data_IF_012881437271
#
_entry.id   IF_012881437271
#
_cell.length_a   1.000
_cell.length_b   1.000
_cell.length_c   1.000
_cell.angle_alpha   90.00
_cell.angle_beta   90.00
_cell.angle_gamma   90.00
#
_symmetry.space_group_name_H-M   'P 1'
#
loop_
_entity.id
_entity.type
_entity.pdbx_description
1 polymer ?
#
# COMPACT_ATOMS: atom_id res chain seq x y z
N UNK A 1 -42.18 -6.40 0.37
CA UNK A 1 -41.87 -6.72 1.20
C UNK A 1 -42.32 -7.43 2.63
N UNK A 2 -43.48 -8.55 2.01
CA UNK A 2 -44.00 -9.57 2.92
C UNK A 2 -43.25 -10.70 3.25
N UNK A 3 -43.22 -11.33 1.65
CA UNK A 3 -43.21 -12.55 1.14
C UNK A 3 -41.87 -12.99 1.89
N UNK A 4 -40.59 -12.02 1.43
CA UNK A 4 -39.24 -12.28 2.00
C UNK A 4 -39.14 -12.65 3.51
N UNK A 5 -39.81 -11.99 4.18
CA UNK A 5 -39.72 -12.03 6.02
C UNK A 5 -39.96 -13.93 6.07
N UNK A 6 -40.81 -14.10 5.32
CA UNK A 6 -41.38 -15.75 5.95
C UNK A 6 -40.50 -16.43 5.95
N UNK A 7 -39.31 -16.85 4.83
CA UNK A 7 -38.19 -17.50 4.43
C UNK A 7 -37.05 -17.61 5.21
N UNK A 8 -36.58 -16.38 5.74
CA UNK A 8 -35.52 -16.24 6.46
C UNK A 8 -36.02 -17.28 7.85
N UNK A 9 -36.62 -16.43 8.61
CA UNK A 9 -37.30 -17.37 10.04
C UNK A 9 -37.17 -18.83 10.23
N UNK A 10 -37.48 -19.24 8.98
CA UNK A 10 -37.31 -20.79 9.02
C UNK A 10 -36.07 -21.48 8.90
N UNK A 11 -35.26 -20.65 9.11
CA UNK A 11 -33.47 -21.10 8.92
C UNK A 11 -32.78 -20.47 9.82
N UNK A 12 -33.00 -20.12 11.32
CA UNK A 12 -33.41 -19.84 12.23
C UNK A 12 -32.18 -21.31 12.89
N UNK A 13 -31.13 -21.38 13.38
CA UNK A 13 -30.37 -22.53 13.91
C UNK A 13 -29.51 -23.25 12.76
N UNK A 14 -29.52 -23.18 11.57
CA UNK A 14 -28.56 -23.60 10.27
C UNK A 14 -27.02 -22.88 10.52
N UNK A 15 -26.47 -24.18 11.41
CA UNK A 15 -24.69 -23.45 12.23
C UNK A 15 -23.90 -23.48 10.82
N UNK A 16 -24.12 -23.62 8.97
CA UNK A 16 -23.17 -23.64 8.34
C UNK A 16 -24.08 -22.09 7.87
N UNK A 17 -25.18 -21.98 7.64
CA UNK A 17 -25.88 -20.44 7.10
C UNK A 17 -25.29 -19.21 8.29
N UNK A 18 -25.63 -19.68 9.16
CA UNK A 18 -24.53 -18.82 10.69
C UNK A 18 -23.64 -17.98 10.26
N UNK A 19 -22.63 -19.61 10.34
CA UNK A 19 -21.05 -18.98 9.32
C UNK A 19 -20.99 -18.44 8.56
N UNK A 20 -21.35 -18.72 7.35
CA UNK A 20 -21.70 -17.93 6.50
C UNK A 20 -21.84 -16.49 6.14
N UNK A 21 -23.23 -15.84 6.91
CA UNK A 21 -23.62 -14.64 7.34
C UNK A 21 -22.78 -14.03 7.87
N UNK A 22 -22.06 -14.29 8.96
CA UNK A 22 -21.13 -13.84 9.94
C UNK A 22 -19.72 -13.51 8.98
N UNK A 23 -19.20 -14.48 8.27
CA UNK A 23 -18.11 -14.74 7.46
C UNK A 23 -18.45 -13.59 6.21
N UNK A 24 -19.50 -13.77 5.80
CA UNK A 24 -19.95 -12.31 5.10
C UNK A 24 -20.03 -11.17 5.57
N UNK A 25 -20.69 -11.17 6.41
CA UNK A 25 -20.68 -9.44 6.95
C UNK A 25 -19.23 -8.34 7.64
N UNK A 26 -17.94 -9.71 7.79
CA UNK A 26 -17.07 -9.56 7.59
C UNK A 26 -16.78 -8.54 6.87
N UNK A 27 -16.69 -9.24 5.43
CA UNK A 27 -16.42 -8.56 3.85
C UNK A 27 -17.14 -7.39 3.38
N UNK A 28 -18.17 -6.78 3.88
CA UNK A 28 -19.16 -6.28 3.87
C UNK A 28 -18.31 -4.86 3.94
N UNK A 29 -18.22 -4.17 2.78
CA UNK A 29 -17.48 -2.61 2.98
C UNK A 29 -19.18 -1.85 3.59
N UNK A 30 -19.70 -1.76 3.64
CA UNK A 30 -20.36 -0.77 3.85
C UNK A 30 -21.47 -0.77 5.12
N UNK A 31 -20.83 -2.24 6.00
CA UNK A 31 -20.59 -2.32 7.23
C UNK A 31 -21.53 -1.60 8.32
N UNK A 32 -22.69 -0.91 8.98
CA UNK A 32 -23.05 -0.03 10.09
C UNK A 32 -22.01 0.16 11.36
N UNK A 33 -21.87 0.83 11.85
CA UNK A 33 -21.38 0.53 13.26
C UNK A 33 -21.84 -0.48 14.36
N UNK A 34 -23.55 -0.13 13.91
CA UNK A 34 -24.11 -0.90 14.96
C UNK A 34 -24.44 -2.25 15.09
N UNK A 35 -23.83 -3.00 13.62
CA UNK A 35 -23.75 -3.79 13.24
C UNK A 35 -22.03 -4.92 13.61
N UNK A 36 -20.79 -4.01 13.20
CA UNK A 36 -19.66 -3.75 13.93
C UNK A 36 -19.72 -3.96 15.38
N UNK A 37 -20.78 -3.40 16.32
CA UNK A 37 -20.43 -3.86 17.77
C UNK A 37 -21.01 -4.86 18.25
N UNK A 38 -22.13 -5.32 17.59
CA UNK A 38 -22.30 -7.01 17.43
C UNK A 38 -21.59 -8.05 17.24
N UNK A 39 -20.81 -7.46 15.74
CA UNK A 39 -19.85 -8.79 15.45
C UNK A 39 -18.84 -8.91 16.56
N UNK A 40 -18.17 -7.44 17.25
CA UNK A 40 -16.94 -7.42 18.29
C UNK A 40 -17.60 -8.51 19.60
N UNK A 41 -18.75 -9.11 19.47
CA UNK A 41 -19.42 -9.71 20.66
C UNK A 41 -18.53 -11.32 20.75
N UNK A 42 -18.97 -11.39 18.92
CA UNK A 42 -18.40 -13.49 18.79
C UNK A 42 -17.39 -13.63 18.82
N UNK A 43 -17.51 -14.31 19.88
CA UNK A 43 -16.48 -14.79 20.45
C UNK A 43 -15.20 -15.73 19.21
N UNK A 44 -15.57 -16.65 18.98
CA UNK A 44 -15.02 -17.37 17.53
C UNK A 44 -15.65 -16.93 15.87
N UNK A 45 -15.23 -15.96 15.41
CA UNK A 45 -15.55 -15.85 13.92
C UNK A 45 -15.00 -16.78 12.85
N UNK A 46 -15.73 -17.30 11.97
CA UNK A 46 -14.65 -17.97 10.87
C UNK A 46 -12.99 -17.91 11.14
N UNK A 47 -12.71 -18.66 10.28
CA UNK A 47 -11.15 -18.95 10.75
C UNK A 47 -10.48 -17.69 9.60
N UNK A 48 -10.92 -17.73 8.53
CA UNK A 48 -10.29 -16.70 7.75
C UNK A 48 -10.56 -14.99 7.67
N UNK A 49 -11.61 -15.06 8.77
CA UNK A 49 -11.83 -13.73 9.59
C UNK A 49 -10.68 -13.09 10.43
N UNK A 50 -9.55 -13.78 10.74
CA UNK A 50 -8.70 -13.46 11.50
C UNK A 50 -8.03 -11.59 11.40
N UNK A 51 -7.75 -11.61 10.50
CA UNK A 51 -7.39 -9.94 9.62
C UNK A 51 -8.61 -9.11 8.75
N UNK A 52 -9.77 -8.92 9.41
CA UNK A 52 -11.01 -8.53 8.58
C UNK A 52 -11.23 -7.13 8.85
N UNK A 53 -10.98 -7.19 10.36
CA UNK A 53 -10.84 -5.56 10.84
C UNK A 53 -9.80 -4.94 10.32
N UNK A 54 -8.81 -5.18 9.80
CA UNK A 54 -7.55 -4.41 9.42
C UNK A 54 -7.73 -4.27 8.08
N UNK A 55 -9.10 -4.85 7.29
CA UNK A 55 -9.36 -4.51 5.66
C UNK A 55 -10.84 -4.10 5.63
N UNK A 56 -11.59 -4.09 6.61
CA UNK A 56 -13.00 -3.08 7.17
C UNK A 56 -12.35 -1.49 6.68
N UNK A 57 -13.50 -1.03 6.00
CA UNK A 57 -12.82 0.57 5.64
C UNK A 57 -13.85 1.03 7.24
N UNK A 58 -12.55 1.70 7.60
CA UNK A 58 -12.95 2.67 8.98
C UNK A 58 -13.31 4.25 9.05
N UNK A 59 -14.93 4.42 8.76
CA UNK A 59 -15.45 5.95 8.88
C UNK A 59 -14.80 6.34 10.35
N UNK A 60 -14.92 7.55 10.97
CA UNK A 60 -15.40 8.12 11.96
C UNK A 60 -16.10 7.09 13.11
N UNK A 61 -17.31 7.16 12.71
CA UNK A 61 -17.91 6.13 13.76
C UNK A 61 -17.50 4.86 14.06
N UNK A 62 -16.95 3.99 12.71
CA UNK A 62 -16.54 2.72 12.85
C UNK A 62 -14.96 2.64 14.06
N UNK A 63 -14.54 3.46 13.33
CA UNK A 63 -13.58 4.11 14.41
C UNK A 63 -13.46 4.00 15.72
N UNK A 64 -14.40 4.82 16.02
CA UNK A 64 -14.82 4.86 17.37
C UNK A 64 -15.58 3.85 18.15
N UNK A 65 -16.06 2.88 18.14
CA UNK A 65 -16.44 1.68 17.76
C UNK A 65 -15.63 0.40 18.19
N UNK A 66 -14.05 0.59 17.68
CA UNK A 66 -12.92 0.19 17.78
C UNK A 66 -12.08 0.57 18.91
N UNK A 67 -12.06 1.63 19.18
CA UNK A 67 -11.08 2.24 19.81
C UNK A 67 -11.56 2.63 21.77
N UNK A 68 -12.98 2.52 21.34
CA UNK A 68 -13.69 2.14 22.34
C UNK A 68 -14.21 0.78 22.80
N UNK A 69 -13.71 -0.51 21.82
CA UNK A 69 -14.33 -1.38 22.56
C UNK A 69 -12.69 -2.11 23.76
N UNK A 70 -13.49 -2.98 24.38
CA UNK A 70 -12.86 -3.62 25.94
C UNK A 70 -11.57 -4.49 25.41
N UNK A 71 -11.44 -5.31 24.31
CA UNK A 71 -10.47 -5.96 23.87
C UNK A 71 -9.46 -5.24 23.27
N UNK A 72 -7.96 -5.48 23.92
CA UNK A 72 -7.01 -4.77 23.30
C UNK A 72 -6.89 -5.17 21.74
N UNK A 73 -6.68 -6.38 21.34
CA UNK A 73 -6.96 -6.72 20.38
C UNK A 73 -7.67 -5.85 19.27
N UNK A 74 -8.57 -5.77 19.40
CA UNK A 74 -9.78 -4.66 18.22
C UNK A 74 -9.25 -3.45 18.50
N UNK A 75 -8.94 -2.48 19.36
CA UNK A 75 -7.82 -1.07 19.34
C UNK A 75 -6.90 -1.45 19.35
N UNK A 76 -5.83 -2.39 18.97
CA UNK A 76 -4.97 -2.74 18.27
C UNK A 76 -5.08 -2.86 16.53
N UNK A 77 -6.06 -3.12 16.10
CA UNK A 77 -6.71 -3.85 14.70
C UNK A 77 -6.91 -2.44 14.49
N UNK A 78 -7.08 -1.44 14.81
CA UNK A 78 -7.53 -0.21 14.50
C UNK A 78 -6.77 0.90 14.10
N UNK A 79 -5.31 0.34 15.05
CA UNK A 79 -4.55 1.56 15.06
C UNK A 79 -3.45 0.71 13.32
N UNK A 80 -3.82 0.06 13.21
CA UNK A 80 -3.22 -0.89 12.12
C UNK A 80 -4.24 -1.14 10.79
N UNK A 81 -5.19 -0.59 10.88
CA UNK A 81 -6.03 -0.37 9.82
C UNK A 81 -5.48 0.84 8.74
N UNK A 82 -5.46 1.20 7.69
CA UNK A 82 -5.00 1.94 6.91
C UNK A 82 -6.16 3.16 6.89
N UNK A 83 -7.28 2.81 6.88
CA UNK A 83 -8.49 3.80 6.34
C UNK A 83 -8.81 4.37 7.81
N UNK A 84 -8.61 4.29 9.05
CA UNK A 84 -9.17 4.44 10.40
C UNK A 84 -9.11 6.16 10.37
N UNK A 85 -10.49 6.86 11.00
CA UNK A 85 -9.92 7.88 11.26
C UNK A 85 -8.68 8.54 12.03
N UNK A 86 -8.65 9.23 11.96
CA UNK A 86 -7.47 10.03 12.58
C UNK A 86 -7.20 10.26 13.76
N UNK A 87 -8.76 11.54 14.02
CA UNK A 87 -8.68 12.29 14.85
C UNK A 87 -9.18 11.46 16.23
N UNK A 88 -10.33 10.34 15.55
CA UNK A 88 -10.83 9.19 16.91
C UNK A 88 -9.71 8.33 17.52
N UNK A 89 -8.74 7.89 16.18
CA UNK A 89 -7.51 7.31 16.69
C UNK A 89 -6.47 7.94 17.78
N UNK A 90 -6.57 9.22 17.76
CA UNK A 90 -6.15 10.03 18.67
C UNK A 90 -5.86 9.85 20.26
N UNK A 91 -7.18 9.15 20.18
CA UNK A 91 -7.58 9.10 21.53
C UNK A 91 -6.60 8.12 22.63
N UNK A 92 -6.05 6.62 21.63
CA UNK A 92 -5.40 5.96 21.98
C UNK A 92 -3.92 6.07 22.07
N UNK A 93 -3.25 7.61 22.16
CA UNK A 93 -2.53 8.02 22.68
C UNK A 93 -2.83 8.17 24.48
N UNK A 94 -3.41 7.91 24.52
CA UNK A 94 -4.10 8.16 26.48
C UNK A 94 -4.71 6.57 26.51
N UNK A 95 -4.34 5.33 25.99
CA UNK A 95 -4.95 4.28 26.00
C UNK A 95 -4.40 4.19 27.20
N UNK A 96 -5.63 3.13 28.19
CA UNK A 96 -4.89 2.57 29.81
C UNK A 96 -3.97 1.45 29.27
N UNK A 97 -4.21 0.86 28.49
CA UNK A 97 -2.81 -0.35 27.92
C UNK A 97 -1.59 -0.19 27.51
N UNK A 98 -0.60 0.04 27.80
CA UNK A 98 0.59 0.31 27.55
C UNK A 98 1.37 -0.06 26.29
N UNK A 99 0.47 -1.62 26.00
CA UNK A 99 0.78 -2.15 24.53
C UNK A 99 0.72 -1.45 23.19
N UNK A 100 -1.16 -1.02 23.95
CA UNK A 100 -1.82 0.14 22.66
C UNK A 100 -1.02 1.60 22.14
N UNK A 101 -0.43 2.37 23.55
CA UNK A 101 -0.21 3.56 23.28
C UNK A 101 1.51 3.35 22.61
N UNK A 102 2.34 2.45 22.52
CA UNK A 102 3.03 2.26 22.17
C UNK A 102 3.53 1.71 20.58
N UNK A 103 1.72 1.01 20.14
CA UNK A 103 1.89 0.45 18.76
C UNK A 103 0.82 1.94 18.22
N UNK A 104 0.46 2.40 18.90
CA UNK A 104 -0.03 3.83 18.24
C UNK A 104 1.00 4.84 18.23
N UNK A 105 1.86 4.45 18.76
CA UNK A 105 3.36 6.26 18.86
C UNK A 105 4.02 5.31 17.59
N UNK A 106 4.19 4.28 17.27
CA UNK A 106 4.90 3.89 16.47
C UNK A 106 4.88 3.82 15.00
N UNK A 107 3.61 3.59 14.70
CA UNK A 107 2.92 3.77 13.30
C UNK A 107 1.83 4.45 13.10
N UNK A 108 1.79 5.65 14.10
CA UNK A 108 1.21 7.16 13.85
C UNK A 108 1.09 8.02 12.66
N UNK A 109 1.95 8.19 12.11
CA UNK A 109 2.34 8.73 10.60
C UNK A 109 2.02 7.45 9.83
N UNK A 110 1.95 6.15 9.53
CA UNK A 110 1.99 5.37 8.76
C UNK A 110 0.65 5.28 7.74
N UNK A 111 0.95 4.77 6.97
CA UNK A 111 -0.28 4.82 5.67
C UNK A 111 -0.79 6.35 5.06
N UNK A 112 0.21 7.19 5.50
CA UNK A 112 0.31 8.37 4.58
C UNK A 112 -0.58 9.28 5.87
N UNK A 113 -0.95 9.02 7.00
CA UNK A 113 -1.78 9.67 8.27
C UNK A 113 -0.83 10.69 8.24
N UNK A 114 -1.43 12.01 8.70
CA UNK A 114 -0.88 12.90 9.50
C UNK A 114 -0.40 12.38 11.20
N UNK A 115 -0.39 13.25 12.14
CA UNK A 115 -0.35 12.97 13.18
C UNK A 115 -0.63 14.30 13.54
N UNK A 116 -2.05 14.18 14.42
CA UNK A 116 -2.43 14.92 15.24
C UNK A 116 -1.94 16.40 15.86
N UNK A 117 -1.98 17.50 16.11
CA UNK A 117 -0.93 18.36 16.98
C UNK A 117 -2.13 17.91 18.25
N UNK A 118 -0.83 18.11 19.10
CA UNK A 118 -0.71 17.97 20.33
C UNK A 118 -0.62 15.76 21.02
N UNK A 119 -0.38 15.25 20.25
CA UNK A 119 -0.30 14.21 20.14
C UNK A 119 0.97 13.77 20.49
N UNK A 120 2.07 14.22 19.95
CA UNK A 120 3.66 13.67 19.92
C UNK A 120 3.71 14.33 21.28
N UNK A 121 3.41 15.56 21.66
CA UNK A 121 3.62 15.99 23.44
C UNK A 121 3.18 15.01 24.33
N UNK A 122 1.83 14.74 24.03
CA UNK A 122 1.27 13.70 25.12
C UNK A 122 2.40 12.67 25.28
N UNK A 123 2.24 11.66 23.77
CA UNK A 123 3.53 10.66 24.00
C UNK A 123 4.58 11.13 24.76
N UNK A 124 5.56 11.99 24.24
CA UNK A 124 6.48 12.00 25.15
C UNK A 124 6.91 12.30 26.02
N UNK A 125 5.18 12.57 27.14
CA UNK A 125 5.06 12.41 28.14
C UNK A 125 4.57 10.90 29.20
N UNK A 126 4.17 10.50 27.96
CA UNK A 126 4.29 8.68 29.02
C UNK A 126 4.93 8.23 29.47
N UNK A 127 4.40 7.35 30.49
CA UNK A 127 5.03 6.60 31.86
C UNK A 127 5.93 5.65 31.07
N UNK A 128 5.97 5.31 30.01
CA UNK A 128 6.43 4.25 29.43
C UNK A 128 7.96 4.34 28.50
N UNK A 129 9.02 4.57 29.10
CA UNK A 129 9.96 5.08 28.15
C UNK A 129 10.08 4.69 26.50
N UNK A 130 9.71 3.49 26.12
CA UNK A 130 9.45 3.10 24.73
C UNK A 130 8.37 4.48 24.08
N UNK A 131 7.48 4.40 24.50
CA UNK A 131 6.52 5.22 24.69
C UNK A 131 7.27 6.63 23.77
N UNK A 132 7.71 7.00 25.03
CA UNK A 132 8.49 8.45 24.72
C UNK A 132 9.81 8.30 24.17
N UNK A 133 10.03 7.27 23.77
CA UNK A 133 11.26 7.52 22.40
C UNK A 133 10.61 7.28 21.08
N UNK A 134 9.48 7.14 21.28
CA UNK A 134 8.92 6.86 19.88
C UNK A 134 8.61 8.26 19.52
N UNK A 135 7.89 8.83 20.59
CA UNK A 135 7.44 10.17 20.46
C UNK A 135 8.41 11.18 19.72
N UNK A 136 10.11 10.56 19.82
CA UNK A 136 11.14 11.50 19.15
C UNK A 136 11.18 11.52 17.50
N UNK A 137 10.14 10.25 16.88
CA UNK A 137 10.36 10.53 15.62
C UNK A 137 9.31 11.57 14.96
N UNK A 138 8.65 12.04 15.54
CA UNK A 138 7.75 13.07 15.22
C UNK A 138 8.50 14.65 15.18
N UNK A 139 7.64 15.34 14.58
CA UNK A 139 7.86 16.96 14.90
C UNK A 139 7.61 17.08 16.51
N UNK A 140 8.23 18.12 17.53
CA UNK A 140 8.46 17.83 18.75
C UNK A 140 8.37 19.87 19.17
N UNK A 141 8.14 20.01 19.99
CA UNK A 141 8.47 21.68 20.47
C UNK A 141 9.73 21.37 20.53
N UNK A 142 10.59 22.09 20.51
CA UNK A 142 12.33 22.60 20.72
C UNK A 142 12.10 22.09 22.48
N UNK A 143 11.36 22.98 23.45
CA UNK A 143 11.38 22.44 25.03
C UNK A 143 10.79 21.16 25.27
N UNK A 144 9.62 20.41 24.70
CA UNK A 144 9.60 18.88 25.03
C UNK A 144 10.84 18.30 24.39
N UNK A 145 11.34 18.18 23.50
CA UNK A 145 12.68 17.54 22.94
C UNK A 145 13.71 17.78 23.54
N UNK A 146 14.19 18.53 24.22
CA UNK A 146 15.18 19.38 25.28
C UNK A 146 14.88 18.44 26.41
N UNK A 147 13.66 18.37 27.19
CA UNK A 147 12.98 18.01 28.39
C UNK A 147 13.41 16.30 28.46
N UNK A 148 13.34 15.73 26.76
CA UNK A 148 13.43 13.90 26.77
C UNK A 148 15.05 13.99 26.46
N UNK A 149 16.20 14.86 25.80
CA UNK A 149 17.26 14.90 26.08
C UNK A 149 17.94 14.87 27.93
N UNK A 150 17.20 15.23 28.89
CA UNK A 150 17.32 14.49 30.10
C UNK A 150 16.36 13.51 30.83
N UNK A 151 16.33 12.53 29.60
CA UNK A 151 15.36 11.67 30.07
C UNK A 151 15.92 10.69 31.07
N UNK A 152 15.18 10.09 32.00
CA UNK A 152 15.65 9.06 32.99
C UNK A 152 15.92 8.06 32.14
N UNK A 153 15.59 7.10 30.99
CA UNK A 153 15.90 6.30 30.08
C UNK A 153 16.61 6.85 28.97
N UNK A 154 18.54 5.69 29.24
CA UNK A 154 19.08 6.55 28.00
C UNK A 154 18.95 6.34 26.69
N UNK A 155 17.93 5.34 26.09
CA UNK A 155 17.58 5.27 24.86
C UNK A 155 16.48 6.25 24.17
N UNK A 156 15.95 7.41 25.38
CA UNK A 156 14.67 8.25 25.14
C UNK A 156 16.11 9.56 25.23
N UNK A 157 17.28 9.73 25.78
CA UNK A 157 17.83 10.62 25.73
C UNK A 157 18.88 10.89 24.28
N UNK A 158 19.02 9.80 23.90
CA UNK A 158 19.87 9.34 22.60
C UNK A 158 19.12 9.49 21.04
N UNK A 159 17.88 9.03 21.65
CA UNK A 159 16.77 9.19 20.60
C UNK A 159 16.37 10.75 20.14
N UNK A 160 16.34 11.34 21.13
CA UNK A 160 16.00 13.25 21.36
C UNK A 160 16.73 14.01 20.64
N UNK A 161 18.01 13.90 20.25
CA UNK A 161 19.29 14.33 19.92
C UNK A 161 19.26 14.49 18.82
N UNK A 162 19.26 15.49 18.16
CA UNK A 162 19.71 16.11 16.87
C UNK A 162 20.25 17.59 16.66
N UNK A 163 20.97 17.62 15.42
CA UNK A 163 21.56 18.67 15.34
C UNK A 163 21.24 20.51 15.33
N UNK A 164 19.73 20.00 15.08
CA UNK A 164 19.41 21.48 15.69
C UNK A 164 18.89 21.19 16.63
N UNK A 165 18.75 20.79 17.93
CA UNK A 165 18.68 20.27 19.43
C UNK A 165 19.71 20.61 19.84
N UNK A 166 20.73 20.75 19.92
CA UNK A 166 22.39 20.41 20.13
C UNK A 166 22.56 21.76 20.79
N UNK A 167 22.81 22.92 19.52
CA UNK A 167 23.35 24.02 19.87
C UNK A 167 22.36 25.04 20.93
N UNK A 168 20.87 24.23 21.15
CA UNK A 168 19.79 24.84 21.79
C UNK A 168 19.66 24.39 23.72
N UNK A 169 20.53 23.33 23.48
CA UNK A 169 20.83 22.95 25.01
C UNK A 169 21.46 23.81 26.19
N UNK A 170 21.64 23.39 27.36
CA UNK A 170 22.44 24.39 28.40
C UNK A 170 23.47 23.50 28.13
N UNK A 171 24.53 24.47 28.51
CA UNK A 171 26.36 23.69 28.92
C UNK A 171 26.09 22.57 29.22
N UNK A 172 25.60 22.99 30.65
CA UNK A 172 25.45 21.81 31.62
C UNK A 172 24.55 20.24 31.37
N UNK A 173 23.74 20.26 30.48
CA UNK A 173 22.92 19.45 29.46
C UNK A 173 24.25 18.77 28.85
N UNK A 174 24.75 19.44 27.72
CA UNK A 174 25.94 19.07 27.21
C UNK A 174 27.15 18.39 27.42
N UNK A 175 27.33 18.85 28.50
CA UNK A 175 28.65 18.37 29.24
C UNK A 175 28.23 16.58 29.53
N UNK A 176 26.77 16.49 30.57
CA UNK A 176 26.09 15.41 30.89
C UNK A 176 25.94 14.50 29.78
N UNK A 177 25.55 14.87 28.90
CA UNK A 177 25.43 13.90 27.50
C UNK A 177 27.22 13.25 26.92
N UNK A 178 27.27 14.13 26.66
CA UNK A 178 28.91 13.94 26.58
C UNK A 178 29.81 12.98 27.28
N UNK A 179 29.86 13.07 28.65
CA UNK A 179 29.91 11.97 29.70
C UNK A 179 29.21 11.10 30.02
N UNK A 180 27.62 10.70 29.35
CA UNK A 180 26.80 9.74 29.46
C UNK A 180 27.50 8.51 29.94
N UNK A 181 26.58 7.78 31.41
CA UNK A 181 27.25 6.64 31.25
C UNK A 181 27.14 5.19 30.10
N UNK A 182 25.74 6.10 29.23
CA UNK A 182 25.63 4.73 28.59
C UNK A 182 25.76 5.17 27.29
N UNK A 183 26.62 4.55 26.45
CA UNK A 183 27.42 4.41 25.44
C UNK A 183 26.35 4.61 24.17
N UNK A 184 25.51 4.31 23.74
CA UNK A 184 24.14 4.12 23.29
C UNK A 184 23.94 6.22 23.14
N UNK A 185 23.84 6.82 24.10
CA UNK A 185 24.19 8.28 24.15
C UNK A 185 25.49 9.17 23.47
N UNK A 186 26.62 8.37 24.33
CA UNK A 186 27.44 9.28 23.74
C UNK A 186 27.93 8.74 22.38
N UNK A 187 27.33 7.80 21.32
CA UNK A 187 27.23 7.29 20.19
C UNK A 187 26.33 8.30 19.45
N UNK A 188 25.36 8.89 19.92
CA UNK A 188 24.73 9.55 19.09
C UNK A 188 24.73 11.01 19.55
N UNK A 189 25.65 11.47 20.26
CA UNK A 189 26.66 12.63 20.29
C UNK A 189 27.41 12.95 18.90
N UNK A 190 28.31 11.51 19.08
CA UNK A 190 29.05 11.41 17.75
C UNK A 190 28.52 11.93 16.66
N UNK A 191 27.65 11.20 16.43
CA UNK A 191 26.34 11.29 15.07
C UNK A 191 26.28 12.50 14.41
N UNK A 192 26.58 13.47 15.60
CA UNK A 192 26.09 15.03 15.33
C UNK A 192 26.55 15.63 14.83
N UNK A 193 28.07 15.08 14.34
CA UNK A 193 29.80 15.65 14.13
C UNK A 193 29.95 14.52 13.16
N UNK A 194 29.73 13.90 12.22
CA UNK A 194 30.37 12.89 11.02
C UNK A 194 31.80 13.81 10.89
N UNK A 195 32.51 13.03 10.73
CA UNK A 195 33.83 12.96 9.56
C UNK A 195 33.75 14.23 8.60
N UNK A 196 34.49 14.82 7.97
CA UNK A 196 33.99 15.58 6.85
C UNK A 196 34.45 13.84 5.58
N UNK A 197 33.37 14.36 4.77
CA UNK A 197 33.32 13.67 3.51
C UNK A 197 34.85 13.05 2.79
N UNK A 198 35.10 12.10 3.43
CA UNK A 198 36.37 11.63 2.29
C UNK A 198 35.95 12.01 0.81
N UNK A 199 37.33 12.68 -0.04
CA UNK A 199 37.13 13.10 -1.10
C UNK A 199 37.36 11.72 -1.99
N UNK A 200 36.43 11.96 -3.01
CA UNK A 200 36.17 11.22 -3.96
C UNK A 200 37.32 10.77 -5.12
N UNK A 201 37.50 9.51 -5.42
CA UNK A 201 38.73 9.05 -6.14
C UNK A 201 38.16 9.76 -7.48
N UNK A 202 39.28 10.03 -8.19
CA UNK A 202 39.41 10.45 -9.86
C UNK A 202 38.64 9.44 -10.85
N UNK A 203 37.95 10.60 -11.67
CA UNK A 203 37.52 9.71 -12.69
C UNK A 203 38.08 8.15 -13.11
N UNK A 204 39.28 7.91 -13.43
CA UNK A 204 39.96 7.48 -14.31
C UNK A 204 40.30 6.45 -13.02
N UNK A 205 40.56 6.53 -11.90
CA UNK A 205 40.44 5.52 -10.67
C UNK A 205 39.54 4.87 -10.85
N UNK A 206 38.32 5.51 -10.79
CA UNK A 206 36.99 4.51 -10.36
C UNK A 206 36.53 3.54 -11.60
N UNK A 207 37.20 3.85 -12.89
CA UNK A 207 37.03 2.98 -14.08
C UNK A 207 37.87 2.06 -14.08
N UNK A 208 39.13 2.15 -13.26
CA UNK A 208 39.73 1.03 -13.00
C UNK A 208 40.07 0.25 -11.76
N UNK A 209 38.82 1.06 -11.25
CA UNK A 209 39.01 0.15 -9.44
C UNK A 209 38.71 -1.52 -9.69
N UNK A 210 39.27 -1.88 -8.91
CA UNK A 210 39.48 -3.51 -8.88
C UNK A 210 38.22 -3.92 -8.44
N UNK A 211 37.03 -3.29 -8.08
CA UNK A 211 35.18 -3.50 -7.20
C UNK A 211 34.49 -2.99 -8.80
N UNK A 212 33.98 -3.89 -9.26
CA UNK A 212 32.96 -4.42 -10.22
C UNK A 212 32.04 -3.36 -9.83
N UNK A 213 31.67 -3.03 -8.74
CA UNK A 213 30.73 -2.39 -7.90
C UNK A 213 30.60 -0.71 -8.14
N UNK A 214 31.67 -0.63 -8.16
CA UNK A 214 32.94 0.78 -8.12
C UNK A 214 32.74 1.55 -9.61
N UNK A 215 33.39 0.72 -10.39
CA UNK A 215 33.13 0.68 -11.98
C UNK A 215 31.67 0.70 -12.47
N UNK A 216 30.76 0.01 -12.09
CA UNK A 216 29.56 0.11 -12.41
C UNK A 216 28.38 1.17 -11.87
N UNK A 217 28.92 2.02 -10.80
CA UNK A 217 28.82 3.36 -10.45
C UNK A 217 29.49 4.11 -11.72
N UNK A 218 30.72 4.18 -11.52
CA UNK A 218 31.27 4.73 -12.49
C UNK A 218 30.65 4.95 -13.86
N UNK A 219 30.27 4.34 -14.73
CA UNK A 219 29.86 4.13 -15.81
C UNK A 219 28.00 4.86 -16.01
N UNK A 220 28.01 5.22 -14.85
CA UNK A 220 26.83 5.65 -15.10
C UNK A 220 26.58 7.26 -14.24
N UNK A 221 27.90 7.71 -14.30
CA UNK A 221 28.08 9.08 -13.36
C UNK A 221 28.58 10.05 -14.54
N UNK A 222 28.01 11.13 -14.68
CA UNK A 222 27.91 12.03 -15.20
C UNK A 222 28.62 13.45 -14.74
N UNK A 223 29.77 12.68 -13.95
CA UNK A 223 31.44 13.19 -13.89
C UNK A 223 32.69 12.93 -14.18
N UNK A 224 32.03 11.08 -14.58
CA UNK A 224 32.98 10.62 -15.56
C UNK A 224 32.87 11.07 -16.82
N UNK A 225 34.07 11.48 -17.88
CA UNK A 225 33.74 11.64 -19.40
C UNK A 225 33.46 10.29 -20.11
N UNK A 226 32.24 10.60 -21.29
CA UNK A 226 32.14 9.29 -21.88
C UNK A 226 33.30 8.99 -21.89
N UNK A 227 34.27 9.15 -23.03
CA UNK A 227 35.07 9.00 -23.65
C UNK A 227 35.97 8.13 -22.23
N UNK A 228 35.99 8.06 -21.61
CA UNK A 228 36.87 7.30 -20.39
C UNK A 228 35.86 6.03 -20.10
N UNK A 229 34.40 6.10 -19.84
CA UNK A 229 33.45 5.46 -19.36
C UNK A 229 33.15 4.25 -20.51
N UNK A 230 33.24 4.53 -21.74
CA UNK A 230 33.75 3.70 -23.38
C UNK A 230 34.53 2.58 -23.00
N UNK A 231 35.75 2.71 -22.37
CA UNK A 231 36.50 1.90 -21.83
C UNK A 231 36.61 0.50 -21.15
N UNK A 232 34.91 1.00 -20.49
CA UNK A 232 34.12 0.05 -19.55
C UNK A 232 32.77 -1.27 -20.78
N UNK A 233 33.26 -0.61 -22.26
CA UNK A 233 32.42 -1.57 -23.08
C UNK A 233 33.24 -2.99 -22.95
N UNK A 234 34.50 -3.56 -23.13
CA UNK A 234 34.58 -4.67 -22.47
C UNK A 234 34.70 -5.63 -21.63
N UNK A 235 34.03 -4.54 -20.18
CA UNK A 235 34.35 -4.93 -19.02
C UNK A 235 33.94 -6.07 -18.88
N UNK A 236 35.00 -7.29 -17.86
CA UNK A 236 34.35 -8.96 -17.54
C UNK A 236 33.01 -8.47 -16.69
N UNK A 237 32.59 -8.23 -16.29
CA UNK A 237 31.36 -7.50 -15.53
C UNK A 237 30.14 -7.13 -16.38
N UNK A 238 29.27 -8.36 -16.40
CA UNK A 238 27.82 -7.93 -16.92
C UNK A 238 27.13 -6.86 -16.37
N UNK A 239 27.78 -6.48 -15.26
CA UNK A 239 26.54 -5.48 -14.42
C UNK A 239 27.40 -3.75 -15.00
N UNK A 240 28.70 -4.15 -15.07
CA UNK A 240 29.30 -3.12 -15.75
C UNK A 240 28.82 -2.53 -16.62
N UNK A 241 28.76 -3.59 -17.91
CA UNK A 241 28.37 -3.40 -19.61
C UNK A 241 27.32 -2.86 -19.12
N UNK A 242 26.19 -3.56 -18.49
CA UNK A 242 24.85 -2.92 -18.75
C UNK A 242 24.77 -1.71 -18.01
N UNK A 243 25.71 -0.89 -17.12
CA UNK A 243 25.30 -0.31 -16.36
C UNK A 243 25.93 1.06 -17.51
N UNK A 244 26.80 0.87 -18.13
CA UNK A 244 27.49 1.39 -19.08
C UNK A 244 26.08 1.88 -20.55
N UNK A 245 25.91 0.56 -21.04
CA UNK A 245 24.78 0.69 -22.07
C UNK A 245 22.98 1.28 -21.72
N UNK A 246 23.21 1.61 -20.61
CA UNK A 246 21.96 2.64 -19.81
C UNK A 246 22.63 4.27 -19.91
N UNK A 247 23.64 4.95 -20.12
CA UNK A 247 24.02 5.81 -19.74
C UNK A 247 23.47 6.84 -20.97
N UNK A 248 23.68 8.22 -20.18
CA UNK A 248 22.41 9.18 -20.99
C UNK A 248 23.50 9.24 -22.43
N UNK A 249 24.54 10.22 -22.04
CA UNK A 249 25.16 10.79 -23.14
C UNK A 249 25.94 9.71 -24.34
N UNK A 250 25.17 8.36 -24.53
CA UNK A 250 25.80 7.23 -25.49
C UNK A 250 24.53 7.92 -26.58
N UNK A 251 25.23 7.53 -27.78
CA UNK A 251 24.73 7.52 -28.96
C UNK A 251 24.17 6.23 -29.43
N UNK A 252 23.30 6.15 -30.08
CA UNK A 252 22.44 4.94 -30.08
C UNK A 252 23.56 3.94 -30.95
N UNK A 253 24.76 4.25 -32.04
CA UNK A 253 25.40 3.41 -32.30
C UNK A 253 26.21 2.88 -30.92
N UNK A 254 26.81 3.53 -30.12
CA UNK A 254 27.43 3.52 -29.54
C UNK A 254 27.15 2.30 -27.84
N UNK A 255 25.58 2.61 -27.60
CA UNK A 255 25.15 2.10 -27.16
C UNK A 255 24.66 0.40 -27.81
N UNK A 256 24.44 0.63 -28.75
CA UNK A 256 24.23 -0.98 -29.78
C UNK A 256 25.73 -1.61 -29.48
N UNK A 257 26.77 -1.07 -29.79
CA UNK A 257 27.97 -1.67 -29.47
C UNK A 257 28.19 -2.20 -28.25
N UNK A 258 27.86 -1.97 -27.00
CA UNK A 258 27.85 -2.72 -25.65
C UNK A 258 27.27 -4.06 -25.84
N UNK A 259 28.52 -5.41 -25.38
CA UNK A 259 27.55 -6.30 -25.39
C UNK A 259 26.60 -6.25 -23.74
N UNK A 260 26.01 -6.05 -23.53
CA UNK A 260 24.79 -6.29 -22.16
C UNK A 260 23.74 -7.90 -22.05
N UNK A 261 23.03 -8.64 -20.56
CA UNK A 261 22.43 -9.08 -20.39
C UNK A 261 21.30 -8.34 -20.19
N UNK A 262 19.88 -9.02 -20.42
CA UNK A 262 18.37 -8.10 -19.98
C UNK A 262 18.44 -9.13 -18.62
N UNK A 263 18.78 -8.53 -17.66
CA UNK A 263 18.65 -9.04 -16.48
C UNK A 263 16.96 -10.04 -16.14
N UNK A 264 16.46 -11.43 -15.64
CA UNK A 264 15.19 -11.62 -15.57
C UNK A 264 14.79 -10.76 -14.52
N UNK A 265 13.69 -9.78 -14.81
CA UNK A 265 12.41 -9.57 -13.64
C UNK A 265 12.97 -8.19 -13.49
N UNK A 266 12.60 -6.74 -12.19
CA UNK A 266 13.00 -6.05 -11.74
C UNK A 266 14.44 -5.26 -12.72
N UNK A 267 15.16 -4.20 -13.55
CA UNK A 267 16.24 -3.22 -13.34
C UNK A 267 15.89 -2.52 -12.43
N UNK A 268 17.11 -1.77 -12.06
CA UNK A 268 17.13 -0.25 -11.59
C UNK A 268 17.24 0.77 -12.66
N UNK A 269 16.27 1.70 -12.93
CA UNK A 269 16.33 2.69 -13.70
C UNK A 269 17.49 3.46 -14.03
N UNK A 270 18.11 3.89 -14.95
CA UNK A 270 19.14 5.12 -14.71
C UNK A 270 18.78 6.27 -14.18
N UNK A 271 19.64 6.75 -13.49
CA UNK A 271 19.61 8.12 -12.33
C UNK A 271 18.80 9.00 -13.64
N UNK A 272 19.20 9.27 -15.06
CA UNK A 272 18.92 10.38 -15.44
C UNK A 272 17.19 10.07 -16.02
N UNK A 273 16.61 9.49 -16.20
CA UNK A 273 15.48 9.06 -16.54
C UNK A 273 14.21 9.15 -15.34
N UNK A 274 15.05 8.52 -14.02
CA UNK A 274 14.15 8.92 -12.60
C UNK A 274 14.74 10.78 -12.18
N UNK A 275 14.98 11.09 -12.85
CA UNK A 275 15.44 12.45 -12.61
C UNK A 275 14.38 13.74 -13.27
N UNK A 276 14.70 12.67 -14.72
CA UNK A 276 14.35 14.26 -15.59
C UNK A 276 13.48 13.38 -16.80
N UNK A 277 12.84 12.30 -16.91
CA UNK A 277 12.12 11.12 -17.42
C UNK A 277 11.17 12.00 -17.76
N UNK A 278 10.34 12.82 -16.54
CA UNK A 278 8.75 13.64 -17.38
C UNK A 278 9.43 14.70 -17.88
N UNK A 279 10.77 14.86 -18.12
CA UNK A 279 10.74 15.73 -19.72
C UNK A 279 10.50 15.26 -21.06
N UNK A 280 9.14 15.94 -21.50
CA UNK A 280 8.72 15.50 -22.95
C UNK A 280 10.32 14.68 -23.96
N UNK A 281 11.31 15.56 -24.00
CA UNK A 281 12.60 15.05 -25.11
C UNK A 281 13.29 14.30 -24.66
N UNK A 282 13.30 14.07 -23.21
CA UNK A 282 14.14 12.82 -22.63
C UNK A 282 13.18 11.50 -22.75
N UNK A 283 11.67 11.66 -22.24
CA UNK A 283 10.71 10.95 -22.51
C UNK A 283 10.82 10.18 -24.38
N UNK A 284 10.74 10.83 -25.13
CA UNK A 284 10.45 10.77 -26.56
C UNK A 284 12.20 10.18 -26.74
N UNK A 285 13.12 10.57 -26.22
CA UNK A 285 14.22 9.87 -26.74
C UNK A 285 14.94 8.38 -26.20
N UNK A 286 14.25 8.58 -24.80
CA UNK A 286 14.10 7.20 -24.12
C UNK A 286 12.96 5.90 -24.85
N UNK A 287 12.08 6.37 -25.49
CA UNK A 287 11.36 5.79 -25.81
C UNK A 287 11.80 4.89 -27.19
N UNK A 288 12.31 5.94 -27.48
CA UNK A 288 12.32 5.98 -29.19
C UNK A 288 13.94 4.95 -29.38
N UNK A 289 14.55 4.24 -28.11
CA UNK A 289 15.77 3.81 -28.27
C UNK A 289 15.44 2.10 -28.82
N UNK A 290 16.61 1.82 -28.91
CA UNK A 290 16.51 0.39 -29.46
C UNK A 290 17.26 -0.67 -28.01
N UNK A 291 17.52 0.22 -26.99
CA UNK A 291 17.75 -0.25 -25.61
C UNK A 291 16.87 -0.51 -24.68
N UNK A 292 16.20 -1.86 -24.77
CA UNK A 292 14.66 -2.69 -23.92
C UNK A 292 14.44 -1.83 -22.63
N UNK A 293 16.02 -1.78 -21.80
CA UNK A 293 15.61 -1.21 -20.57
C UNK A 293 15.81 0.28 -20.61
N UNK A 294 15.54 1.01 -21.36
CA UNK A 294 15.32 2.38 -21.39
C UNK A 294 14.00 2.66 -21.25
N UNK A 295 13.48 1.79 -22.63
CA UNK A 295 11.85 1.66 -22.64
C UNK A 295 11.14 1.29 -21.75
N UNK A 296 11.62 0.31 -20.95
CA UNK A 296 11.41 -0.50 -19.90
C UNK A 296 11.18 0.93 -18.50
N UNK A 297 12.50 1.35 -18.76
CA UNK A 297 12.31 2.61 -17.27
C UNK A 297 11.89 4.10 -17.48
N UNK A 298 11.06 4.09 -18.70
CA UNK A 298 10.26 5.12 -19.04
C UNK A 298 9.05 4.96 -19.08
N UNK A 299 8.86 3.93 -19.24
CA UNK A 299 7.32 3.38 -18.85
C UNK A 299 6.70 3.52 -17.68
N UNK A 300 7.88 3.40 -16.80
CA UNK A 300 7.62 3.77 -15.42
C UNK A 300 7.30 4.94 -14.54
N UNK A 301 7.34 5.93 -15.61
CA UNK A 301 6.53 7.71 -15.26
C UNK A 301 5.24 7.68 -14.96
N UNK A 302 4.69 8.21 -14.05
CA UNK A 302 3.64 8.14 -14.07
C UNK A 302 2.91 9.15 -15.06
N UNK A 303 3.00 9.81 -15.70
CA UNK A 303 2.80 10.83 -16.94
C UNK A 303 3.51 10.71 -17.82
N UNK A 304 3.00 10.84 -19.04
CA UNK A 304 3.79 10.53 -20.69
C UNK A 304 2.88 11.16 -21.39
N UNK A 305 3.87 11.68 -22.41
CA UNK A 305 3.11 12.73 -23.92
C UNK A 305 2.90 11.47 -24.61
N UNK A 306 1.45 11.97 -25.00
CA UNK A 306 0.63 10.96 -26.04
C UNK A 306 1.72 10.23 -26.78
N UNK A 307 2.14 10.40 -27.24
CA UNK A 307 2.75 10.12 -28.61
C UNK A 307 4.17 9.23 -27.65
N UNK A 308 4.10 9.07 -26.94
CA UNK A 308 5.38 8.52 -25.92
C UNK A 308 4.75 7.12 -26.07
N UNK A 309 3.64 7.09 -25.13
CA UNK A 309 2.19 6.09 -24.96
C UNK A 309 2.38 5.50 -25.78
N UNK A 310 1.63 5.80 -26.85
CA UNK A 310 1.12 4.96 -28.25
C UNK A 310 2.20 4.42 -28.68
N UNK A 311 3.68 4.78 -28.89
CA UNK A 311 5.19 4.36 -28.84
C UNK A 311 5.61 2.97 -28.30
N UNK A 312 4.68 3.32 -26.95
CA UNK A 312 5.03 2.18 -25.80
C UNK A 312 3.93 1.19 -25.82
N UNK A 313 2.87 1.61 -25.88
CA UNK A 313 2.07 0.77 -26.23
C UNK A 313 1.82 -0.31 -27.20
N UNK A 314 2.61 0.01 -27.97
CA UNK A 314 2.57 -0.91 -29.34
C UNK A 314 4.04 -1.71 -29.63
N UNK A 315 4.94 -1.15 -28.08
CA UNK A 315 6.22 -2.07 -28.28
C UNK A 315 6.39 -3.97 -28.26
N UNK A 316 7.17 -4.48 -28.70
CA UNK A 316 7.35 -5.94 -29.08
C UNK A 316 7.76 -6.71 -27.25
N UNK A 317 8.30 -5.40 -26.75
CA UNK A 317 8.55 -6.14 -25.57
C UNK A 317 7.72 -6.29 -24.59
N UNK A 318 7.16 -7.33 -23.84
CA UNK A 318 5.67 -7.72 -22.92
C UNK A 318 6.30 -6.59 -22.01
N UNK A 319 7.56 -6.43 -21.14
CA UNK A 319 7.23 -5.65 -20.06
C UNK A 319 7.47 -4.22 -20.01
N UNK A 320 7.39 -4.21 -21.32
CA UNK A 320 7.56 -2.33 -21.66
C UNK A 320 5.94 -1.98 -21.57
N UNK A 321 4.99 -2.85 -22.32
CA UNK A 321 3.63 -2.50 -22.06
C UNK A 321 3.05 -2.99 -20.95
N UNK A 322 3.42 -3.94 -20.20
CA UNK A 322 3.11 -4.56 -19.17
C UNK A 322 3.52 -3.40 -17.71
N UNK A 323 4.68 -2.45 -17.94
CA UNK A 323 5.03 -1.44 -17.08
C UNK A 323 4.70 -0.15 -17.18
N UNK A 324 4.18 0.14 -18.61
CA UNK A 324 3.40 1.13 -18.62
C UNK A 324 2.00 1.08 -18.28
N UNK A 325 1.14 0.30 -18.46
CA UNK A 325 -0.31 -0.11 -17.67
C UNK A 325 -0.10 -0.60 -16.05
N UNK A 326 0.82 -0.37 -15.75
CA UNK A 326 1.01 -0.46 -13.88
C UNK A 326 1.75 0.94 -13.42
N UNK A 327 2.26 1.45 -14.39
CA UNK A 327 2.56 3.15 -13.68
C UNK A 327 2.29 4.12 -14.15
N UNK A 328 1.94 3.78 -15.75
CA UNK A 328 1.64 5.44 -16.31
C UNK A 328 0.14 5.19 -16.37
N UNK A 329 -0.41 6.71 -16.25
CA UNK A 329 -2.03 6.63 -16.23
C UNK A 329 -2.64 7.01 -17.26
N UNK A 330 -2.33 6.98 -18.37
CA UNK A 330 -2.64 7.69 -19.53
C UNK A 330 -2.23 6.13 -20.43
N UNK A 331 -1.74 4.92 -20.11
CA UNK A 331 -2.04 3.72 -20.55
C UNK A 331 -2.97 3.47 -21.43
N UNK A 332 -3.41 2.91 -22.37
CA UNK A 332 -4.43 3.14 -23.38
C UNK A 332 -5.32 1.87 -22.63
N UNK A 333 -7.28 2.21 -22.79
CA UNK A 333 -7.82 1.22 -22.02
C UNK A 333 -7.72 -0.14 -22.57
N UNK A 334 -7.67 -0.79 -24.19
CA UNK A 334 -7.34 -1.61 -24.64
C UNK A 334 -6.08 -2.79 -24.37
N UNK A 335 -5.18 -1.93 -24.35
CA UNK A 335 -3.77 -2.57 -23.85
C UNK A 335 -3.91 -2.89 -21.84
N UNK A 336 -4.31 -2.30 -21.09
CA UNK A 336 -4.40 -2.37 -20.14
C UNK A 336 -5.33 -3.89 -19.87
N UNK A 337 -6.38 -4.05 -20.98
CA UNK A 337 -7.53 -4.95 -21.23
C UNK A 337 -6.65 -6.37 -21.46
N UNK A 338 -6.37 -6.03 -22.35
CA UNK A 338 -4.98 -7.04 -22.79
C UNK A 338 -3.99 -7.71 -21.73
N UNK A 339 -3.22 -7.20 -21.05
CA UNK A 339 -2.43 -7.12 -20.13
C UNK A 339 -3.15 -7.79 -18.97
N UNK A 340 -4.09 -7.22 -18.63
CA UNK A 340 -5.56 -7.95 -17.82
C UNK A 340 -5.82 -9.33 -17.82
N UNK A 341 -6.01 -9.99 -19.23
CA UNK A 341 -6.82 -11.16 -19.67
C UNK A 341 -5.26 -12.16 -19.61
N UNK A 342 -4.45 -11.49 -20.03
CA UNK A 342 -3.14 -12.77 -20.56
C UNK A 342 -1.66 -12.95 -19.36
N UNK A 343 -1.70 -11.86 -18.39
CA UNK A 343 -0.75 -11.33 -17.49
C UNK A 343 -0.84 -12.56 -15.95
N UNK A 344 0.01 -13.47 -16.35
CA UNK A 344 -0.28 -14.32 -14.87
C UNK A 344 0.54 -14.23 -13.75
N UNK A 345 1.14 -13.06 -13.11
CA UNK A 345 1.97 -12.55 -12.45
C UNK A 345 0.54 -12.26 -11.28
N UNK A 346 1.72 -12.70 -9.91
CA UNK A 346 1.39 -12.17 -8.90
C UNK A 346 0.57 -11.10 -8.14
N UNK A 347 0.10 -10.14 -9.29
CA UNK A 347 -0.72 -8.78 -9.09
C UNK A 347 -1.29 -8.62 -10.39
N UNK A 348 -1.55 -9.51 -11.15
CA UNK A 348 -2.70 -8.99 -12.27
C UNK A 348 -3.73 -8.28 -11.58
N UNK A 349 -4.58 -8.47 -10.39
CA UNK A 349 -5.97 -7.49 -9.75
C UNK A 349 -5.58 -6.53 -10.11
N UNK A 350 -4.25 -5.51 -9.79
CA UNK A 350 -3.91 -4.26 -9.63
C UNK A 350 -4.66 -3.25 -11.14
N UNK A 351 -4.36 -3.89 -11.99
CA UNK A 351 -4.67 -3.88 -13.10
C UNK A 351 -6.44 -3.06 -13.12
N UNK A 352 -7.04 -3.92 -12.70
CA UNK A 352 -8.71 -3.29 -12.29
C UNK A 352 -8.72 -1.83 -11.20
N UNK A 353 -7.51 -1.66 -10.87
CA UNK A 353 -7.55 -0.28 -10.11
C UNK A 353 -7.10 1.01 -10.99
N UNK A 354 -6.70 0.33 -12.74
CA UNK A 354 -6.32 1.78 -13.32
C UNK A 354 -6.89 2.46 -13.92
N UNK A 355 -7.04 3.94 -13.52
CA UNK A 355 -7.76 4.43 -14.51
C UNK A 355 -8.95 4.46 -15.45
N UNK A 356 -7.67 4.19 -16.25
CA UNK A 356 -8.35 3.54 -18.00
C UNK A 356 -8.72 1.82 -17.75
N UNK A 357 -9.12 1.21 -16.76
CA UNK A 357 -9.91 0.40 -16.65
C UNK A 357 -11.42 0.46 -16.94
N UNK A 358 -12.05 0.48 -16.42
CA UNK A 358 -13.27 0.97 -16.17
C UNK A 358 -14.05 2.07 -17.28
N UNK A 359 -13.80 1.13 -18.13
CA UNK A 359 -14.51 2.43 -19.68
C UNK A 359 -15.97 1.49 -19.74
N UNK A 360 -16.67 2.59 -20.77
CA UNK A 360 -18.42 2.16 -21.15
C UNK A 360 -17.63 0.63 -21.67
N UNK A 361 -18.18 -0.58 -22.21
CA UNK A 361 -17.86 -1.40 -23.22
C UNK A 361 -17.54 -2.93 -22.66
N UNK A 362 -17.68 -2.69 -21.69
CA UNK A 362 -16.98 -4.13 -21.19
C UNK A 362 -18.14 -4.93 -20.64
N UNK A 363 -19.38 -4.61 -21.13
CA UNK A 363 -20.43 -5.37 -20.76
C UNK A 363 -20.34 -6.43 -21.42
N UNK A 364 -19.78 -6.23 -22.88
CA UNK A 364 -19.78 -6.90 -24.47
C UNK A 364 -19.10 -8.89 -23.79
N UNK A 365 -18.42 -8.66 -22.78
CA UNK A 365 -17.55 -9.85 -22.19
C UNK A 365 -17.96 -11.39 -21.23
N UNK A 366 -19.48 -10.73 -21.23
CA UNK A 366 -20.60 -11.20 -20.27
C UNK A 366 -20.68 -12.78 -20.51
N UNK A 367 -20.20 -12.92 -21.82
CA UNK A 367 -19.97 -14.35 -22.49
C UNK A 367 -18.85 -14.78 -23.01
N UNK A 368 -17.87 -14.36 -22.42
CA UNK A 368 -16.50 -14.39 -22.97
C UNK A 368 -15.93 -15.89 -22.56
N UNK A 369 -14.75 -16.36 -23.02
CA UNK A 369 -14.51 -18.06 -22.21
C UNK A 369 -13.73 -17.47 -21.38
N UNK A 370 -12.92 -16.41 -21.52
CA UNK A 370 -11.64 -15.96 -20.35
C UNK A 370 -12.93 -15.27 -18.88
N UNK A 371 -12.79 -16.16 -17.78
CA UNK A 371 -13.21 -15.93 -16.60
C UNK A 371 -13.23 -14.31 -16.35
N UNK A 372 -11.83 -13.94 -16.34
CA UNK A 372 -11.26 -12.41 -16.22
C UNK A 372 -11.90 -11.78 -16.99
N UNK A 373 -12.09 -11.71 -18.24
CA UNK A 373 -12.43 -11.11 -18.95
C UNK A 373 -14.64 -10.90 -18.66
N UNK A 374 -15.26 -11.90 -18.73
CA UNK A 374 -16.30 -12.45 -17.56
C UNK A 374 -16.30 -10.94 -16.61
N UNK A 375 -15.36 -11.27 -15.58
CA UNK A 375 -15.17 -10.36 -14.28
C UNK A 375 -14.99 -9.27 -14.88
N UNK A 376 -14.50 -8.42 -15.72
CA UNK A 376 -14.24 -7.47 -16.17
C UNK A 376 -15.49 -6.72 -16.70
N UNK A 377 -16.65 -7.17 -17.18
CA UNK A 377 -17.76 -6.93 -17.58
C UNK A 377 -18.49 -6.39 -16.34
N UNK A 378 -18.23 -6.66 -15.33
CA UNK A 378 -18.37 -6.51 -13.94
C UNK A 378 -18.11 -4.83 -13.54
N UNK A 379 -16.92 -4.21 -14.24
CA UNK A 379 -16.36 -2.93 -14.15
C UNK A 379 -16.88 -1.91 -15.24
N UNK A 380 -17.76 -2.63 -15.84
CA UNK A 380 -18.81 -1.52 -17.16
C UNK A 380 -19.31 -0.68 -16.24
N UNK A 381 -18.98 0.84 -16.63
CA UNK A 381 -19.91 1.96 -15.86
C UNK A 381 -21.33 1.98 -16.22
N UNK A 382 -21.61 1.48 -17.59
CA UNK A 382 -23.09 1.66 -18.22
C UNK A 382 -23.64 0.42 -17.88
N UNK A 383 -23.34 -0.96 -17.03
CA UNK A 383 -23.94 -2.19 -17.31
C UNK A 383 -24.79 -1.74 -15.78
N UNK A 384 -25.98 -2.71 -16.32
CA UNK A 384 -27.62 -2.68 -15.38
C UNK A 384 -27.51 -3.70 -14.46
N UNK A 385 -28.21 -4.24 -14.03
CA UNK A 385 -28.23 -5.36 -12.83
C UNK A 385 -28.40 -6.55 -13.56
N UNK A 386 -29.38 -6.26 -14.90
CA UNK A 386 -29.37 -7.73 -15.95
C UNK A 386 -28.21 -8.37 -16.49
N UNK A 387 -27.03 -7.43 -16.07
CA UNK A 387 -25.40 -8.20 -16.24
C UNK A 387 -25.54 -9.07 -14.91
N UNK A 388 -25.42 -7.88 -13.67
CA UNK A 388 -25.13 -8.63 -12.63
C UNK A 388 -25.53 -9.92 -12.42
N UNK A 389 -27.31 -10.40 -12.59
CA UNK A 389 -28.04 -11.46 -12.58
C UNK A 389 -27.38 -12.69 -13.91
N UNK A 390 -27.13 -12.45 -14.82
CA UNK A 390 -26.57 -12.92 -15.85
C UNK A 390 -25.00 -13.62 -15.02
N UNK A 391 -24.55 -13.32 -14.51
CA UNK A 391 -23.40 -13.56 -14.01
C UNK A 391 -23.23 -14.18 -12.47
N UNK A 392 -24.40 -13.99 -11.92
CA UNK A 392 -24.42 -14.60 -10.72
C UNK A 392 -24.27 -16.12 -10.20
N UNK A 393 -24.69 -17.06 -11.25
CA UNK A 393 -24.18 -18.33 -11.28
C UNK A 393 -22.89 -19.15 -11.93
N UNK A 394 -22.23 -17.65 -12.30
CA UNK A 394 -21.08 -18.39 -13.06
C UNK A 394 -20.12 -19.30 -12.02
N UNK A 395 -19.43 -19.85 -12.33
CA UNK A 395 -18.89 -20.93 -11.31
C UNK A 395 -17.55 -20.09 -11.06
N UNK A 396 -17.05 -19.21 -11.99
CA UNK A 396 -15.67 -18.88 -11.81
C UNK A 396 -15.85 -17.08 -11.15
N UNK A 397 -17.01 -16.60 -11.92
CA UNK A 397 -17.42 -15.28 -11.36
C UNK A 397 -18.07 -14.52 -10.72
N UNK A 398 -19.13 -15.48 -10.39
CA UNK A 398 -20.57 -15.65 -9.63
C UNK A 398 -20.82 -14.64 -8.12
N UNK A 399 -19.62 -15.00 -7.54
CA UNK A 399 -19.08 -14.56 -5.92
C UNK A 399 -18.78 -13.05 -6.41
N UNK A 400 -18.05 -12.70 -7.36
CA UNK A 400 -17.93 -10.66 -7.55
C UNK A 400 -19.39 -10.97 -7.67
N UNK A 401 -20.29 -11.14 -8.26
CA UNK A 401 -21.42 -10.92 -9.06
C UNK A 401 -22.45 -10.63 -7.82
N UNK A 402 -22.27 -11.57 -6.94
CA UNK A 402 -23.29 -11.64 -5.45
C UNK A 402 -22.73 -10.46 -4.80
N UNK A 403 -21.60 -9.89 -5.20
CA UNK A 403 -21.05 -8.83 -4.18
C UNK A 403 -21.28 -6.96 -4.59
N UNK A 404 -21.48 -7.38 -5.99
CA UNK A 404 -22.01 -6.22 -6.72
C UNK A 404 -23.33 -5.60 -6.46
N UNK A 405 -23.04 -3.97 -5.84
CA UNK A 405 -24.17 -3.34 -5.63
C UNK A 405 -25.47 -3.03 -6.34
N UNK A 406 -25.42 -3.42 -7.17
CA UNK A 406 -26.75 -3.57 -8.39
C UNK A 406 -27.40 -4.97 -8.52
N UNK A 407 -27.20 -5.48 -7.46
CA UNK A 407 -27.67 -7.09 -7.71
C UNK A 407 -29.10 -6.99 -6.79
N UNK A 408 -30.38 -7.06 -7.58
CA UNK A 408 -31.73 -6.61 -7.21
C UNK A 408 -31.75 -7.43 -5.78
N UNK A 409 -32.73 -6.20 -4.78
CA UNK A 409 -32.36 -6.89 -3.49
C UNK A 409 -33.71 -7.97 -3.41
N UNK A 410 -34.31 -8.37 -4.64
CA UNK A 410 -35.22 -9.62 -4.24
C UNK A 410 -34.23 -10.74 -4.74
N UNK A 411 -33.42 -11.14 -5.59
CA UNK A 411 -32.52 -12.05 -5.38
C UNK A 411 -31.70 -11.89 -4.22
N UNK A 412 -30.92 -10.35 -3.94
CA UNK A 412 -29.58 -10.86 -2.96
C UNK A 412 -30.57 -11.67 -1.97
N UNK A 413 -31.76 -11.37 -1.47
CA UNK A 413 -32.35 -11.75 -0.16
C UNK A 413 -32.72 -13.72 -0.53
N UNK A 414 -32.68 -14.23 -1.92
CA UNK A 414 -33.63 -15.29 -1.45
C UNK A 414 -31.23 -16.21 -1.84
N UNK A 415 -30.56 -15.24 -2.25
CA UNK A 415 -29.03 -16.02 -2.26
C UNK A 415 -28.59 -15.88 -0.87
N UNK A 416 -29.23 -14.87 0.39
CA UNK A 416 -28.69 -15.34 1.67
C UNK A 416 -29.08 -16.52 2.02
N UNK A 417 -30.44 -17.32 1.60
CA UNK A 417 -30.93 -18.45 2.34
C UNK A 417 -30.08 -19.89 1.09
N UNK A 418 -29.35 -19.63 0.33
CA UNK A 418 -28.81 -20.59 -0.05
C UNK A 418 -27.23 -20.93 -0.22
N UNK A 419 -27.16 -22.19 0.70
CA UNK A 419 -25.85 -22.67 0.83
C UNK A 419 -24.79 -22.39 -0.04
N UNK A 420 -23.44 -21.90 0.36
CA UNK A 420 -21.90 -21.48 -0.77
C UNK A 420 -22.48 -19.99 -1.39
N UNK A 421 -23.64 -19.57 -1.83
CA UNK A 421 -23.97 -18.28 -1.73
C UNK A 421 -24.32 -17.29 -1.00
N UNK A 422 -24.75 -17.57 0.23
CA UNK A 422 -25.29 -16.79 1.43
C UNK A 422 -23.70 -15.84 1.95
N UNK A 423 -23.09 -16.40 2.00
CA UNK A 423 -21.29 -15.52 2.23
C UNK A 423 -21.50 -14.57 1.59
N UNK A 424 -21.22 -14.58 0.56
CA UNK A 424 -21.50 -13.69 -0.89
C UNK A 424 -22.61 -12.67 -0.97
N UNK A 425 -23.71 -13.02 -0.65
CA UNK A 425 -24.56 -11.77 -0.34
C UNK A 425 -24.28 -11.28 0.97
N UNK A 426 -23.88 -11.75 1.66
CA UNK A 426 -23.88 -11.37 3.37
C UNK A 426 -22.91 -10.09 3.15
N UNK A 427 -21.21 -10.17 2.22
CA UNK A 427 -20.49 -9.59 1.75
C UNK A 427 -21.25 -8.04 0.75
N UNK A 428 -22.65 -8.29 0.22
CA UNK A 428 -22.95 -7.24 -0.64
C UNK A 428 -22.89 -5.98 -0.47
N UNK A 429 -22.60 -4.63 -0.38
CA UNK A 429 -23.08 -3.31 0.04
C UNK A 429 -24.21 -2.81 0.03
N UNK A 430 -24.94 -3.31 -0.65
CA UNK A 430 -26.54 -2.94 -0.91
C UNK A 430 -27.36 -3.52 0.07
N UNK A 431 -26.66 -4.50 0.52
CA UNK A 431 -27.49 -5.25 1.91
C UNK A 431 -28.17 -4.42 2.85
N UNK A 432 -29.24 -3.99 3.32
CA UNK A 432 -30.13 -3.11 4.01
C UNK A 432 -29.38 -3.78 5.75
N UNK A 433 -29.24 -2.66 6.42
CA UNK A 433 -28.47 -2.43 8.01
C UNK A 433 -29.74 -3.45 8.73
N UNK A 434 -30.85 -3.75 8.90
CA UNK A 434 -31.87 -4.27 9.30
C UNK A 434 -32.22 -5.29 8.71
N UNK A 435 -31.71 -6.05 7.70
CA UNK A 435 -31.20 -7.55 7.18
C UNK A 435 -29.74 -7.91 7.90
N UNK A 436 -28.91 -6.94 8.05
CA UNK A 436 -28.06 -7.20 8.92
C UNK A 436 -28.35 -7.81 9.95
N UNK A 437 -28.51 -6.59 10.90
CA UNK A 437 -28.84 -7.23 12.21
C UNK A 437 -29.85 -8.68 12.46
N UNK A 438 -30.92 -8.90 11.25
CA UNK A 438 -31.62 -9.86 11.28
C UNK A 438 -30.34 -11.45 11.23
N UNK A 439 -29.71 -11.05 10.13
CA UNK A 439 -28.70 -12.28 9.99
C UNK A 439 -28.22 -12.48 11.52
N UNK A 440 -27.35 -11.24 12.38
CA UNK A 440 -27.25 -11.23 13.60
C UNK A 440 -27.77 -12.09 14.50
N UNK A 441 -29.47 -11.70 14.58
CA UNK A 441 -30.41 -12.54 15.52
C UNK A 441 -30.36 -13.89 15.18
N UNK A 442 -30.69 -14.61 14.08
CA UNK A 442 -30.96 -15.61 13.49
C UNK A 442 -29.19 -16.69 13.83
N UNK A 443 -28.25 -15.63 13.84
CA UNK A 443 -26.94 -16.39 14.27
C UNK A 443 -26.93 -16.68 15.98
N UNK A 444 -28.02 -16.24 16.72
CA UNK A 444 -27.58 -16.57 18.14
C UNK A 444 -26.62 -15.09 18.60
N UNK A 445 -26.37 -14.01 17.94
CA UNK A 445 -25.57 -12.98 18.36
C UNK A 445 -26.50 -11.58 18.99
N UNK A 446 -26.03 -11.66 20.43
CA UNK A 446 -27.01 -10.85 20.90
C UNK A 446 -26.77 -9.10 21.23
N UNK A 447 -27.65 -8.54 21.07
CA UNK A 447 -28.05 -7.22 20.91
C UNK A 447 -27.48 -6.38 22.47
N UNK A 448 -26.11 -5.52 22.19
CA UNK A 448 -26.10 -5.16 23.51
C UNK A 448 -26.61 -4.32 24.63
N UNK A 449 -27.12 -3.30 23.28
CA UNK A 449 -28.71 -2.35 23.72
C UNK A 449 -29.89 -2.96 24.07
N UNK A 450 -29.97 -4.12 24.18
CA UNK A 450 -31.39 -4.68 24.25
C UNK A 450 -31.38 -5.49 26.08
N UNK A 451 -30.65 -5.49 26.98
CA UNK A 451 -30.17 -5.47 28.08
C UNK A 451 -31.04 -4.29 29.12
N UNK A 452 -32.18 -3.72 28.65
CA UNK A 452 -32.85 -3.14 29.87
C UNK A 452 -33.15 -3.39 31.43
#
# INVERSE_FOLDING_TARGET
MSEGRGDLDRLGGDERLAREWLGGLTLNPALPASVLTRLLTVEELPAYSSSWLARCPLDRERTAVLVAAPRIDHRLQAVENPTADVDVLARLARDPEPRVRFVYAAIAGDFGRRVPEGVPEVLAGDSEARVRRMATQWDLPVAVRARLAEDEDALVRASALTADLWPRLSAAVREALLADPEPRVRDAVAQLFPPEPVPRAEPDERVQDPDPFVRSRAAQDPEVPTALALRLAEDPDDSVRLSLSMREDLTEEQRSAVAYVVPNGYHTPPRWIVERGHQPDIARRAAASGHVLLRRSIAMQRHLPADVVDRLAEDEDFFVKLTLCQSCQEAPHALVLEMYAHWHGLKWTFLRSHPNFAKPGLARFVDHPDARLRRAALDDPEAGPELVLRLIDDPEVGWWALRDPRLPSQELNQRLNVPASARNAAANPALPPETMHRLLDLSGVANPAGSH
#
